data_IF_484522777919
#
_entry.id   IF_484522777919
#
_cell.length_a   1.000
_cell.length_b   1.000
_cell.length_c   1.000
_cell.angle_alpha   90.00
_cell.angle_beta   90.00
_cell.angle_gamma   90.00
#
_symmetry.space_group_name_H-M   'P 1'
#
loop_
_entity.id
_entity.type
_entity.pdbx_description
1 polymer ?
#
# COMPACT_ATOMS: atom_id res chain seq x y z
N UNK A 1 -27.18 12.00 -1.15
CA UNK A 1 -26.63 13.69 -0.64
C UNK A 1 -24.94 13.28 0.34
N UNK A 2 -24.03 12.86 -0.68
CA UNK A 2 -22.48 12.75 0.00
C UNK A 2 -22.79 13.76 0.72
N UNK A 3 -22.49 13.65 2.36
CA UNK A 3 -22.10 14.52 3.00
C UNK A 3 -20.58 15.30 3.59
N UNK A 4 -19.62 15.70 2.69
CA UNK A 4 -18.19 15.53 3.03
C UNK A 4 -17.87 15.49 4.31
N UNK A 5 -18.98 15.33 5.44
CA UNK A 5 -18.20 15.81 6.76
C UNK A 5 -17.24 14.57 7.61
N UNK A 6 -17.64 12.95 6.68
CA UNK A 6 -16.92 12.50 7.77
C UNK A 6 -14.99 12.38 6.88
N UNK A 7 -14.62 13.00 6.50
CA UNK A 7 -13.02 13.27 5.84
C UNK A 7 -12.76 14.49 6.51
N UNK A 8 -13.45 15.37 8.16
CA UNK A 8 -12.88 16.38 8.31
C UNK A 8 -11.57 15.65 9.21
N UNK A 9 -10.42 16.88 8.94
CA UNK A 9 -9.26 16.67 9.50
C UNK A 9 -8.88 18.08 10.17
N UNK A 10 -10.37 18.89 10.38
CA UNK A 10 -10.01 20.45 11.20
C UNK A 10 -11.10 20.56 11.44
N UNK A 11 -11.24 21.12 12.77
CA UNK A 11 -12.31 21.70 14.03
C UNK A 11 -12.16 22.94 13.35
N UNK A 12 -12.81 24.10 12.82
CA UNK A 12 -12.98 25.27 12.84
C UNK A 12 -11.28 25.50 12.37
N UNK A 13 -10.19 26.61 12.80
CA UNK A 13 -9.02 26.89 12.42
C UNK A 13 -7.67 25.46 12.82
N UNK A 14 -8.12 24.86 13.49
CA UNK A 14 -7.12 23.52 14.61
C UNK A 14 -7.15 22.11 13.45
N UNK A 15 -5.82 21.96 13.16
CA UNK A 15 -5.70 20.45 12.13
C UNK A 15 -5.67 19.89 13.32
N UNK A 16 -6.72 18.51 12.99
CA UNK A 16 -6.94 17.30 14.11
C UNK A 16 -5.61 16.72 14.06
N UNK A 17 -5.23 16.02 15.46
CA UNK A 17 -4.02 14.89 15.15
C UNK A 17 -4.44 13.77 15.02
N UNK A 18 -3.49 12.95 14.09
CA UNK A 18 -4.18 11.63 13.73
C UNK A 18 -5.24 10.67 14.98
N UNK A 19 -4.63 10.35 16.19
CA UNK A 19 -5.41 10.36 17.08
C UNK A 19 -6.72 10.59 17.40
N UNK A 20 -6.89 11.67 17.58
CA UNK A 20 -8.31 12.11 17.63
C UNK A 20 -9.43 11.88 16.15
N UNK A 21 -8.49 11.49 15.20
CA UNK A 21 -8.79 11.67 13.81
C UNK A 21 -9.79 10.08 13.46
N UNK A 22 -8.88 9.39 14.07
CA UNK A 22 -8.81 7.12 14.12
C UNK A 22 -10.22 7.54 15.21
N UNK A 23 -11.12 8.14 15.76
CA UNK A 23 -12.36 8.23 16.81
C UNK A 23 -13.12 7.97 15.33
N UNK A 24 -12.98 8.50 13.92
CA UNK A 24 -14.63 8.67 13.36
C UNK A 24 -14.15 9.51 11.63
N UNK A 25 -12.98 9.26 11.56
CA UNK A 25 -12.34 9.52 9.80
C UNK A 25 -13.20 8.25 8.87
N UNK A 26 -13.62 8.66 8.29
CA UNK A 26 -13.81 7.67 7.07
C UNK A 26 -15.19 7.34 7.38
N UNK A 27 -15.89 7.31 8.43
CA UNK A 27 -17.38 7.03 8.49
C UNK A 27 -18.45 8.12 8.90
N UNK A 28 -19.52 7.43 8.35
CA UNK A 28 -20.73 8.91 8.90
C UNK A 28 -21.40 7.76 9.56
N UNK A 29 -22.67 7.83 10.81
CA UNK A 29 -23.07 7.40 11.13
C UNK A 29 -23.91 7.43 10.93
N UNK A 30 -24.93 7.84 9.95
CA UNK A 30 -25.90 8.23 9.44
C UNK A 30 -26.25 6.87 8.52
N UNK A 31 -24.80 6.14 8.04
CA UNK A 31 -25.02 5.32 6.99
C UNK A 31 -25.23 4.14 7.37
N UNK A 32 -25.58 3.75 8.85
CA UNK A 32 -25.64 2.73 9.66
C UNK A 32 -26.58 3.18 11.30
N UNK A 33 -27.53 3.64 10.70
CA UNK A 33 -29.08 3.75 11.43
C UNK A 33 -28.01 4.85 13.16
N UNK A 34 -27.35 5.90 12.72
CA UNK A 34 -27.22 6.17 13.56
C UNK A 34 -25.91 5.83 14.66
N UNK A 35 -25.45 4.42 14.49
CA UNK A 35 -24.03 3.86 15.36
C UNK A 35 -23.47 4.46 15.43
N UNK A 36 -22.49 4.89 16.37
CA UNK A 36 -21.17 5.58 16.14
C UNK A 36 -20.14 4.78 16.08
N UNK A 37 -19.95 3.33 16.26
CA UNK A 37 -19.23 2.49 15.65
C UNK A 37 -19.84 2.16 14.49
N UNK A 38 -18.42 1.74 13.08
CA UNK A 38 -18.92 1.36 12.26
C UNK A 38 -19.79 -0.15 12.29
N UNK A 39 -20.38 -0.66 11.79
CA UNK A 39 -20.56 -2.28 12.11
C UNK A 39 -19.34 -2.93 11.12
N UNK A 40 -20.02 -4.54 11.48
CA UNK A 40 -18.98 -5.22 10.42
C UNK A 40 -20.31 -5.40 9.53
N UNK A 41 -19.27 -5.20 8.27
CA UNK A 41 -20.20 -5.56 7.10
C UNK A 41 -20.14 -6.92 5.94
N UNK A 42 -20.56 -7.92 6.60
CA UNK A 42 -20.39 -9.58 6.47
C UNK A 42 -21.05 -9.24 5.20
N UNK A 43 -21.31 -8.74 4.14
CA UNK A 43 -21.53 -9.37 2.91
C UNK A 43 -20.72 -9.23 1.67
N UNK A 44 -20.57 -9.89 0.83
CA UNK A 44 -20.53 -10.32 -0.51
C UNK A 44 -20.56 -9.05 -1.61
N UNK A 45 -21.73 -8.55 -1.32
CA UNK A 45 -22.03 -8.07 -2.82
C UNK A 45 -23.36 -6.83 -2.37
N UNK A 46 -23.13 -5.92 -2.73
CA UNK A 46 -23.96 -4.39 -3.03
C UNK A 46 -25.13 -4.54 -4.15
N UNK A 47 -26.21 -4.36 -3.79
CA UNK A 47 -27.27 -3.37 -4.59
C UNK A 47 -27.22 -2.07 -4.76
N UNK A 48 -27.57 -1.96 -6.28
CA UNK A 48 -27.46 -0.31 -6.97
C UNK A 48 -28.91 0.03 -6.69
N UNK A 49 -29.61 0.72 -6.24
CA UNK A 49 -30.97 1.34 -6.57
C UNK A 49 -31.50 1.29 -7.62
N UNK A 50 -30.88 1.53 -9.02
CA UNK A 50 -31.79 1.56 -10.03
C UNK A 50 -30.87 1.00 -11.52
N UNK A 51 -31.18 0.95 -12.35
CA UNK A 51 -30.10 0.95 -13.41
C UNK A 51 -29.22 1.47 -14.04
N UNK A 52 -29.66 2.61 -13.88
CA UNK A 52 -28.63 4.07 -13.93
C UNK A 52 -27.41 4.19 -13.23
N UNK A 53 -27.63 3.70 -11.74
CA UNK A 53 -26.62 3.61 -10.59
C UNK A 53 -25.57 2.51 -11.34
N UNK A 54 -26.27 1.63 -11.31
CA UNK A 54 -25.26 0.41 -11.95
C UNK A 54 -24.30 0.53 -13.57
N UNK A 55 -24.72 1.15 -14.53
CA UNK A 55 -24.21 1.34 -15.32
C UNK A 55 -23.02 2.74 -15.02
N UNK A 56 -24.04 3.43 -14.22
CA UNK A 56 -22.49 4.43 -14.02
C UNK A 56 -21.51 4.07 -13.19
N UNK A 57 -21.81 3.27 -12.28
CA UNK A 57 -20.37 2.91 -11.46
C UNK A 57 -19.44 1.47 -12.55
N UNK A 58 -20.26 1.03 -13.70
CA UNK A 58 -19.71 0.04 -14.51
C UNK A 58 -19.34 1.55 -15.58
N UNK A 59 -19.35 2.45 -16.12
CA UNK A 59 -18.69 3.48 -16.87
C UNK A 59 -17.71 3.76 -16.12
N UNK A 60 -17.60 4.31 -14.93
CA UNK A 60 -16.12 4.97 -14.34
C UNK A 60 -15.04 3.80 -13.62
N UNK A 61 -15.81 2.64 -13.39
CA UNK A 61 -14.72 1.40 -13.18
C UNK A 61 -13.92 0.87 -14.22
N UNK A 62 -14.57 1.27 -15.56
CA UNK A 62 -13.87 0.70 -16.72
C UNK A 62 -13.49 2.50 -17.39
N UNK A 63 -12.96 3.04 -16.80
CA UNK A 63 -12.53 4.26 -17.24
C UNK A 63 -13.04 5.20 -18.49
N UNK A 64 -14.61 5.06 -19.17
CA UNK A 64 -15.60 5.57 -19.78
C UNK A 64 -16.12 7.02 -19.09
N UNK A 65 -15.83 6.99 -17.96
CA UNK A 65 -16.22 8.62 -17.61
C UNK A 65 -15.28 8.46 -16.36
N UNK A 66 -15.07 9.54 -15.75
CA UNK A 66 -14.50 10.31 -14.61
C UNK A 66 -15.62 10.32 -13.80
N UNK A 67 -15.21 10.43 -12.25
CA UNK A 67 -16.01 10.49 -11.01
C UNK A 67 -15.78 11.99 -11.13
N UNK A 68 -17.14 13.30 -10.63
CA UNK A 68 -17.75 14.13 -10.39
C UNK A 68 -17.45 14.71 -9.18
N UNK A 69 -17.27 16.11 -9.11
CA UNK A 69 -16.91 16.52 -7.79
C UNK A 69 -17.61 16.34 -6.84
N UNK A 70 -17.47 15.26 -5.24
CA UNK A 70 -18.17 14.80 -4.67
C UNK A 70 -18.78 13.82 -4.66
N UNK A 71 -18.89 13.14 -6.16
CA UNK A 71 -19.40 12.27 -6.23
C UNK A 71 -18.82 10.79 -5.82
N UNK A 72 -19.62 9.68 -5.11
CA UNK A 72 -18.65 8.38 -4.34
C UNK A 72 -19.05 7.41 -5.31
N UNK A 73 -17.89 6.19 -6.15
CA UNK A 73 -17.98 5.56 -7.02
C UNK A 73 -19.24 4.22 -6.74
N UNK A 74 -19.81 4.43 -5.20
CA UNK A 74 -20.30 3.19 -4.65
C UNK A 74 -19.33 1.63 -4.21
N UNK A 75 -20.04 1.07 -4.03
CA UNK A 75 -19.75 -0.24 -3.72
C UNK A 75 -20.83 -1.19 -4.90
N UNK A 76 -20.01 -2.37 -4.80
CA UNK A 76 -20.60 -3.47 -6.05
C UNK A 76 -20.27 -5.02 -5.24
N UNK A 77 -18.93 -4.70 -4.91
CA UNK A 77 -18.02 -6.25 -4.22
C UNK A 77 -17.74 -6.00 -3.94
N UNK A 78 -17.45 -6.91 -2.52
CA UNK A 78 -16.69 -7.12 -1.53
C UNK A 78 -14.85 -7.61 -1.69
N UNK A 79 -14.50 -7.79 -3.21
CA UNK A 79 -13.64 -8.28 -3.40
C UNK A 79 -12.90 -7.18 -3.67
N UNK A 80 -13.58 -6.03 -4.19
CA UNK A 80 -12.74 -4.93 -5.13
C UNK A 80 -12.96 -3.69 -3.77
N UNK A 81 -14.08 -3.78 -2.94
CA UNK A 81 -13.97 -2.65 -1.72
C UNK A 81 -15.33 -2.99 -0.75
N UNK A 82 -15.18 -2.75 0.41
CA UNK A 82 -16.16 -2.74 1.29
C UNK A 82 -16.28 -1.20 2.52
N UNK A 83 -16.69 -1.50 3.25
CA UNK A 83 -16.69 -0.20 3.99
C UNK A 83 -15.95 -0.04 5.15
N UNK A 84 -15.64 -1.41 5.78
CA UNK A 84 -14.62 -1.41 6.73
C UNK A 84 -13.75 -1.18 6.01
N UNK A 85 -13.03 -2.21 5.02
CA UNK A 85 -11.95 -1.71 4.25
C UNK A 85 -11.62 -0.74 4.04
N UNK A 86 -12.93 0.15 3.04
CA UNK A 86 -12.35 1.82 3.12
C UNK A 86 -12.30 2.86 4.48
N UNK A 87 -12.47 2.48 5.31
CA UNK A 87 -12.42 3.24 6.90
C UNK A 87 -11.12 2.65 7.14
N UNK A 88 -10.47 1.46 7.30
CA UNK A 88 -9.71 0.90 7.60
C UNK A 88 -8.17 1.78 6.55
N UNK A 89 -8.38 1.53 5.29
CA UNK A 89 -7.52 2.46 4.38
C UNK A 89 -7.66 3.81 4.16
N UNK A 90 -8.48 4.59 4.50
CA UNK A 90 -8.54 6.02 4.74
C UNK A 90 -7.84 6.69 6.09
N UNK A 91 -7.81 5.57 7.27
CA UNK A 91 -7.16 5.93 8.55
C UNK A 91 -5.80 5.46 8.30
N UNK A 92 -5.65 4.31 7.55
CA UNK A 92 -3.77 4.03 7.69
C UNK A 92 -3.12 5.36 6.53
N UNK A 93 -3.99 5.94 5.65
CA UNK A 93 -3.27 6.95 5.16
C UNK A 93 -3.01 8.06 5.70
N UNK A 94 -4.04 8.65 6.52
CA UNK A 94 -3.66 9.59 7.99
C UNK A 94 -2.22 9.25 8.57
N UNK A 95 -1.85 8.17 9.14
CA UNK A 95 -0.86 7.64 10.28
C UNK A 95 0.05 7.70 8.79
N UNK A 96 0.31 7.25 7.89
CA UNK A 96 1.34 7.42 6.80
C UNK A 96 2.04 8.31 6.24
N UNK A 97 0.76 9.90 6.12
CA UNK A 97 0.79 10.91 5.86
C UNK A 97 0.70 10.71 4.23
N UNK A 98 0.11 9.72 3.56
CA UNK A 98 0.13 9.55 2.22
C UNK A 98 -1.33 9.96 1.85
N UNK A 99 -1.22 10.13 0.72
CA UNK A 99 -2.45 10.48 -0.19
C UNK A 99 -3.65 9.15 -0.58
N UNK A 100 -3.20 7.83 -0.39
CA UNK A 100 -4.23 6.83 -0.15
C UNK A 100 -3.15 5.08 0.39
N UNK A 101 -4.07 4.67 1.21
CA UNK A 101 -3.58 3.08 1.06
C UNK A 101 -4.49 2.20 0.76
N UNK A 102 -3.83 0.85 0.98
CA UNK A 102 -4.99 0.12 0.67
C UNK A 102 -4.15 -1.43 1.54
N UNK A 103 -5.15 -2.10 1.66
CA UNK A 103 -5.60 -2.97 2.67
C UNK A 103 -5.11 -4.40 2.22
N UNK A 104 -4.51 -5.38 3.00
CA UNK A 104 -4.96 -7.05 2.07
C UNK A 104 -5.04 -8.10 2.96
N UNK A 105 -4.91 -9.20 2.77
CA UNK A 105 -5.27 -10.47 3.78
C UNK A 105 -3.86 -11.14 4.61
N UNK A 106 -2.60 -10.50 4.40
CA UNK A 106 -1.53 -10.25 5.11
C UNK A 106 -0.58 -9.16 4.63
N UNK A 107 0.79 -9.45 5.39
CA UNK A 107 1.59 -8.50 4.86
C UNK A 107 2.67 -9.30 3.45
N UNK A 108 2.13 -10.62 3.11
CA UNK A 108 2.91 -10.98 2.31
C UNK A 108 1.85 -11.05 1.24
N UNK A 109 0.56 -10.98 0.98
CA UNK A 109 -0.36 -10.49 0.23
C UNK A 109 -0.12 -9.17 -0.51
N UNK A 110 0.29 -8.24 0.48
CA UNK A 110 0.26 -6.38 -0.10
C UNK A 110 1.94 -6.92 -0.72
N UNK A 111 2.86 -7.52 0.18
CA UNK A 111 4.12 -7.63 -1.07
C UNK A 111 4.28 -8.44 -2.37
N UNK A 112 3.04 -9.58 -2.34
CA UNK A 112 2.81 -10.28 -3.48
C UNK A 112 2.57 -9.48 -4.14
N UNK A 113 1.11 -8.99 -4.37
CA UNK A 113 0.49 -7.93 -4.74
C UNK A 113 1.46 -6.54 -5.60
N UNK A 114 2.18 -6.06 -4.59
CA UNK A 114 2.85 -5.12 -5.47
C UNK A 114 3.92 -5.47 -6.01
N UNK A 115 4.75 -6.84 -6.02
CA UNK A 115 5.42 -7.10 -6.99
C UNK A 115 4.74 -7.21 -8.41
N UNK A 116 3.99 -8.17 -8.15
CA UNK A 116 3.23 -8.38 -9.84
C UNK A 116 2.24 -7.35 -10.52
N UNK A 117 1.95 -6.09 -9.71
CA UNK A 117 2.00 -4.77 -9.85
C UNK A 117 3.00 -3.96 -10.91
N UNK A 118 4.24 -4.13 -10.35
CA UNK A 118 5.36 -3.42 -10.73
C UNK A 118 6.44 -4.06 -11.54
N UNK A 119 6.32 -5.73 -11.44
CA UNK A 119 7.45 -6.51 -12.13
C UNK A 119 6.72 -6.70 -13.14
N UNK A 120 7.94 -7.35 -14.32
CA UNK A 120 8.00 -7.70 -15.18
C UNK A 120 8.38 -8.83 -15.40
N UNK A 121 7.97 -9.77 -16.29
CA UNK A 121 9.46 -11.11 -17.24
C UNK A 121 10.82 -10.20 -17.26
N UNK A 122 11.90 -10.68 -17.48
CA UNK A 122 13.12 -9.90 -17.93
C UNK A 122 13.60 -8.80 -17.09
N UNK A 123 12.43 -8.19 -15.76
CA UNK A 123 12.93 -6.83 -15.19
C UNK A 123 13.88 -7.52 -13.72
N UNK A 124 14.48 -6.35 -13.49
CA UNK A 124 15.25 -6.70 -11.91
C UNK A 124 15.07 -5.75 -10.86
N UNK A 125 15.09 -6.82 -9.60
CA UNK A 125 14.35 -5.88 -8.71
C UNK A 125 15.50 -5.82 -7.33
N UNK A 126 16.00 -4.26 -6.91
CA UNK A 126 16.88 -4.04 -6.45
C UNK A 126 16.41 -4.28 -4.97
N UNK A 127 17.37 -4.80 -3.72
CA UNK A 127 16.82 -5.37 -2.73
C UNK A 127 17.73 -4.99 -1.63
N UNK A 128 17.25 -4.69 -0.05
CA UNK A 128 18.24 -4.58 1.04
C UNK A 128 18.76 -6.44 1.29
N UNK A 129 19.44 -6.76 2.15
CA UNK A 129 19.40 -7.87 2.72
C UNK A 129 20.17 -7.70 4.16
N UNK A 130 19.07 -8.71 5.05
CA UNK A 130 18.10 -9.62 5.15
C UNK A 130 17.07 -8.69 4.99
N UNK A 131 15.97 -9.42 3.91
CA UNK A 131 14.64 -9.07 4.14
C UNK A 131 13.74 -10.02 5.19
N UNK A 132 12.89 -10.11 4.94
CA UNK A 132 11.51 -10.99 5.78
C UNK A 132 11.44 -12.30 4.84
N UNK A 133 11.94 -13.70 5.43
CA UNK A 133 12.38 -14.56 4.95
C UNK A 133 11.40 -15.27 4.04
N UNK A 134 10.17 -14.78 4.15
CA UNK A 134 8.96 -15.09 3.10
C UNK A 134 8.73 -14.25 1.69
N UNK A 135 9.79 -13.03 2.08
CA UNK A 135 9.92 -11.75 0.94
C UNK A 135 11.26 -12.43 0.62
N UNK A 136 12.04 -12.91 0.81
CA UNK A 136 13.26 -13.21 0.20
C UNK A 136 12.71 -14.38 -1.09
N UNK A 137 11.81 -15.11 0.08
CA UNK A 137 11.68 -16.43 -0.59
C UNK A 137 10.63 -15.99 -1.91
N UNK A 138 10.36 -15.39 -1.84
CA UNK A 138 8.99 -15.07 -2.88
C UNK A 138 9.80 -14.14 -4.33
N UNK A 139 10.93 -12.94 -3.85
CA UNK A 139 11.38 -12.40 -4.95
C UNK A 139 12.44 -13.74 -5.23
N UNK A 140 13.27 -14.49 -4.81
CA UNK A 140 14.57 -15.35 -5.42
C UNK A 140 13.39 -16.91 -5.93
N UNK A 141 12.24 -17.43 -5.39
CA UNK A 141 12.07 -18.80 -5.99
C UNK A 141 10.81 -17.81 -7.10
N UNK A 142 9.55 -17.39 -6.55
CA UNK A 142 8.20 -17.44 -7.10
C UNK A 142 8.71 -16.13 -8.39
N UNK A 143 9.36 -14.63 -8.11
CA UNK A 143 9.27 -13.70 -8.80
C UNK A 143 10.43 -14.64 -9.72
N UNK A 144 11.52 -15.25 -9.38
CA UNK A 144 12.31 -15.75 -10.38
C UNK A 144 12.30 -16.38 -11.41
N UNK A 145 10.87 -17.53 -11.02
CA UNK A 145 10.24 -18.34 -12.11
C UNK A 145 9.55 -17.86 -12.69
N UNK A 146 9.33 -16.48 -12.77
CA UNK A 146 8.23 -15.51 -13.92
C UNK A 146 9.50 -14.76 -14.30
N UNK A 147 10.53 -15.01 -14.29
CA UNK A 147 11.96 -14.42 -14.80
C UNK A 147 12.23 -12.31 -14.44
N UNK A 148 12.14 -12.60 -12.96
CA UNK A 148 12.70 -11.34 -12.38
C UNK A 148 13.70 -12.17 -11.56
N UNK A 149 15.11 -11.07 -12.08
CA UNK A 149 16.21 -11.17 -11.47
C UNK A 149 16.37 -10.20 -10.14
N UNK A 150 16.85 -10.99 -8.72
CA UNK A 150 16.69 -9.84 -7.77
C UNK A 150 18.24 -9.92 -7.57
N UNK A 151 18.70 -8.57 -7.13
CA UNK A 151 20.22 -8.05 -6.58
C UNK A 151 19.94 -7.29 -4.81
N UNK A 152 21.08 -8.09 -4.34
CA UNK A 152 20.43 -8.04 -2.81
C UNK A 152 22.18 -7.20 -2.34
N UNK A 153 21.74 -5.51 -1.61
CA UNK A 153 23.19 -5.83 -0.91
C UNK A 153 22.62 -5.72 0.94
N UNK A 154 24.17 -5.65 1.27
CA UNK A 154 24.06 -6.15 3.08
C UNK A 154 24.15 -5.38 3.65
N UNK A 155 24.35 -4.18 3.18
CA UNK A 155 24.94 -2.62 4.54
C UNK A 155 24.37 -1.90 3.64
N UNK A 156 23.25 -1.50 4.06
CA UNK A 156 22.12 -0.54 3.86
C UNK A 156 22.73 1.01 3.90
N UNK A 157 23.31 1.08 4.84
CA UNK A 157 24.53 2.28 5.13
C UNK A 157 25.48 2.94 4.02
N UNK A 158 25.77 1.67 3.80
CA UNK A 158 26.57 1.51 2.83
C UNK A 158 26.63 1.84 1.37
N UNK A 159 26.39 3.61 0.57
CA UNK A 159 26.03 4.00 -0.49
C UNK A 159 26.87 3.52 -1.77
N UNK A 160 28.13 3.36 -1.51
CA UNK A 160 28.89 2.42 -2.45
C UNK A 160 28.27 0.93 -2.53
N UNK A 161 28.17 0.56 -1.82
CA UNK A 161 27.81 -1.15 -2.03
C UNK A 161 25.87 -1.00 -2.84
N UNK A 162 25.58 0.08 -1.98
CA UNK A 162 24.19 0.00 -2.80
C UNK A 162 24.24 0.58 -4.51
N UNK A 163 25.25 1.39 -4.60
CA UNK A 163 25.19 1.60 -6.01
C UNK A 163 25.78 0.32 -6.69
N UNK A 164 26.77 -0.42 -6.05
CA UNK A 164 27.11 -1.38 -7.13
C UNK A 164 26.38 -2.29 -7.16
N UNK A 165 25.52 -2.52 -6.38
CA UNK A 165 24.75 -3.59 -6.22
C UNK A 165 23.31 -3.16 -7.23
N UNK A 166 22.89 -1.46 -7.81
CA UNK A 166 22.21 -1.17 -8.92
C UNK A 166 22.39 -1.38 -9.70
N UNK A 167 24.12 -0.95 -9.90
CA UNK A 167 24.42 -0.69 -11.42
C UNK A 167 24.57 -2.53 -11.61
N UNK A 168 24.86 -3.57 -10.99
CA UNK A 168 25.00 -4.97 -11.57
C UNK A 168 23.74 -5.36 -11.80
N UNK A 169 22.46 -4.75 -11.05
CA UNK A 169 20.92 -5.49 -11.15
C UNK A 169 20.60 -4.16 -12.98
N UNK A 170 20.64 -3.41 -13.25
CA UNK A 170 20.58 -2.31 -14.38
C UNK A 170 21.25 -3.38 -15.75
N UNK A 171 22.25 -4.12 -15.11
CA UNK A 171 23.10 -4.67 -16.41
C UNK A 171 22.34 -5.92 -16.84
N UNK A 172 21.42 -6.49 -15.98
CA UNK A 172 20.99 -7.81 -16.24
C UNK A 172 19.47 -7.43 -16.92
N UNK A 173 18.75 -6.41 -16.46
CA UNK A 173 17.36 -5.88 -16.98
C UNK A 173 17.23 -4.42 -16.73
N UNK A 174 16.12 -4.22 -16.88
CA UNK A 174 15.43 -2.86 -15.98
C UNK A 174 14.97 -3.47 -14.46
N UNK A 175 15.29 -2.20 -13.73
CA UNK A 175 15.25 -2.30 -12.44
C UNK A 175 14.15 -1.64 -12.28
N UNK A 176 13.17 -2.32 -12.24
CA UNK A 176 11.76 -2.04 -12.06
C UNK A 176 11.08 -1.44 -10.32
N UNK A 177 12.01 -2.05 -9.83
CA UNK A 177 11.69 -1.71 -8.19
C UNK A 177 12.96 -1.92 -7.17
N UNK A 178 12.73 -0.93 -6.68
CA UNK A 178 13.76 -1.21 -5.10
C UNK A 178 12.89 -1.62 -3.49
N UNK A 179 13.60 -2.55 -3.00
CA UNK A 179 12.37 -3.38 -2.11
C UNK A 179 13.57 -3.66 -0.93
N UNK A 180 13.10 -2.52 -0.36
CA UNK A 180 13.96 -2.61 1.64
C UNK A 180 12.82 -2.82 2.41
N UNK A 181 13.95 -3.39 3.54
CA UNK A 181 13.10 -3.41 5.03
C UNK A 181 13.97 -2.52 6.04
N UNK A 182 13.33 -2.12 6.74
CA UNK A 182 14.41 -1.20 7.41
C UNK A 182 13.54 -0.42 9.36
N UNK A 183 13.69 -1.24 10.27
CA UNK A 183 14.61 -2.39 10.58
C UNK A 183 14.34 -3.79 10.00
N UNK A 184 15.81 -4.34 9.44
CA UNK A 184 15.39 -5.65 8.79
C UNK A 184 15.21 -6.88 10.04
N UNK A 185 14.55 -7.55 9.87
CA UNK A 185 13.90 -8.85 10.98
C UNK A 185 15.01 -10.13 10.21
N UNK A 186 16.08 -10.43 10.61
CA UNK A 186 16.25 -10.77 12.26
C UNK A 186 16.84 -9.72 12.92
N UNK A 187 17.52 -9.30 11.81
CA UNK A 187 18.56 -8.63 12.26
C UNK A 187 18.81 -7.05 12.71
N UNK A 188 17.75 -6.26 13.10
CA UNK A 188 17.73 -5.03 12.95
C UNK A 188 18.58 -4.11 12.21
N UNK A 189 19.24 -4.65 10.98
CA UNK A 189 19.87 -4.16 9.89
C UNK A 189 19.24 -2.61 9.44
N UNK A 190 19.81 -1.23 9.65
CA UNK A 190 19.36 -0.21 8.67
C UNK A 190 19.48 0.15 7.29
N UNK A 191 18.78 0.92 6.26
CA UNK A 191 18.96 1.12 5.58
C UNK A 191 18.58 2.71 5.57
N UNK A 192 19.69 3.46 4.00
CA UNK A 192 19.11 4.94 4.28
C UNK A 192 18.41 4.91 2.85
N UNK A 193 17.25 5.40 3.24
CA UNK A 193 16.14 5.56 2.40
C UNK A 193 16.27 6.65 1.88
N UNK A 194 17.12 8.56 2.08
CA UNK A 194 17.19 8.83 1.16
C UNK A 194 18.12 8.36 -0.21
N UNK A 195 19.23 8.08 0.10
CA UNK A 195 19.87 7.07 -0.52
C UNK A 195 19.78 6.11 -1.51
N UNK A 196 18.15 5.51 -1.07
CA UNK A 196 17.84 4.53 -2.27
C UNK A 196 17.19 5.39 -3.13
N UNK A 197 16.60 6.72 -2.35
CA UNK A 197 15.91 7.68 -3.68
C UNK A 197 16.86 7.93 -4.55
N UNK A 198 17.98 8.95 -3.84
CA UNK A 198 19.10 8.89 -4.96
C UNK A 198 19.51 7.70 -6.38
N UNK A 199 19.39 7.06 -5.43
CA UNK A 199 19.68 5.37 -6.58
C UNK A 199 18.96 5.22 -7.52
N UNK A 200 17.44 5.63 -6.93
CA UNK A 200 16.23 5.74 -7.99
C UNK A 200 16.21 6.60 -8.85
N UNK A 201 16.65 7.72 -8.52
CA UNK A 201 17.06 8.91 -9.46
C UNK A 201 17.56 8.36 -10.69
N UNK A 202 19.13 8.24 -10.33
CA UNK A 202 20.35 7.75 -11.05
C UNK A 202 19.91 6.49 -11.62
N UNK A 203 19.22 5.72 -11.53
CA UNK A 203 18.83 5.01 -12.59
C UNK A 203 17.95 5.44 -13.44
N UNK A 204 16.71 6.32 -12.96
CA UNK A 204 15.87 6.69 -14.29
C UNK A 204 16.81 7.38 -15.56
N UNK A 205 17.74 8.37 -14.94
CA UNK A 205 18.50 8.87 -15.85
C UNK A 205 19.45 8.35 -17.21
N UNK A 206 19.69 6.69 -16.80
CA UNK A 206 20.20 5.35 -17.22
C UNK A 206 19.61 4.68 -17.74
N UNK A 207 18.14 4.64 -17.95
CA UNK A 207 17.17 3.42 -18.13
C UNK A 207 15.81 4.16 -18.70
N UNK A 208 15.55 5.59 -18.40
CA UNK A 208 14.49 5.92 -18.64
C UNK A 208 13.20 5.72 -17.86
N UNK A 209 13.64 5.37 -16.89
CA UNK A 209 12.39 4.90 -15.36
C UNK A 209 12.87 5.06 -14.05
N UNK A 210 12.23 5.53 -13.60
CA UNK A 210 12.22 5.66 -12.12
C UNK A 210 12.08 4.72 -11.29
N UNK A 211 12.59 3.67 -10.94
CA UNK A 211 12.46 2.22 -9.83
C UNK A 211 11.97 2.69 -8.75
N UNK A 212 10.14 2.75 -8.68
CA UNK A 212 9.72 3.11 -7.13
C UNK A 212 10.29 2.47 -6.01
N UNK A 213 10.84 3.21 -4.94
CA UNK A 213 11.41 2.81 -3.70
C UNK A 213 10.14 2.11 -2.45
N UNK A 214 9.78 0.64 -2.24
CA UNK A 214 9.02 0.34 -1.43
C UNK A 214 9.79 0.12 -0.27
N UNK A 215 9.36 0.69 0.98
CA UNK A 215 10.25 0.06 2.20
C UNK A 215 8.80 -0.34 2.91
N UNK A 216 9.75 -1.81 3.52
CA UNK A 216 9.06 -2.56 4.83
C UNK A 216 9.20 -2.08 6.16
N UNK A 217 7.93 -1.19 6.57
CA UNK A 217 8.23 -0.22 7.66
C UNK A 217 7.33 -1.14 8.58
N UNK A 218 7.28 -2.50 8.99
CA UNK A 218 6.56 -2.74 9.83
C UNK A 218 7.09 -2.98 11.19
N UNK A 219 8.30 -2.75 11.17
CA UNK A 219 9.27 -3.26 12.40
C UNK A 219 9.31 -1.47 13.50
N UNK A 220 9.09 -0.29 12.61
CA UNK A 220 8.94 0.89 13.47
C UNK A 220 7.66 1.40 13.35
N UNK A 221 6.73 0.70 12.57
CA UNK A 221 5.54 1.96 11.90
C UNK A 221 5.19 3.28 11.55
N UNK A 222 3.93 3.91 11.57
CA UNK A 222 4.08 5.14 11.01
C UNK A 222 4.37 6.19 12.34
N UNK A 223 4.28 5.34 13.24
CA UNK A 223 4.69 6.37 14.47
C UNK A 223 6.17 6.87 14.78
N UNK A 224 7.10 5.81 14.50
CA UNK A 224 8.89 6.00 14.09
C UNK A 224 9.52 6.02 13.35
N UNK A 225 8.85 5.93 12.15
CA UNK A 225 9.33 5.97 10.70
C UNK A 225 8.07 6.51 9.95
N UNK A 226 8.51 7.71 9.24
CA UNK A 226 7.68 8.20 7.72
C UNK A 226 8.12 7.82 6.95
N UNK A 227 8.55 6.60 6.15
CA UNK A 227 9.14 6.24 4.85
C UNK A 227 9.14 7.71 3.67
N UNK A 228 7.47 7.40 3.65
CA UNK A 228 7.41 8.60 2.22
C UNK A 228 8.14 9.86 2.35
N UNK A 229 8.12 10.83 3.94
CA UNK A 229 9.06 11.68 4.01
C UNK A 229 10.34 11.26 3.66
N UNK A 230 11.08 10.43 3.76
CA UNK A 230 12.44 10.35 3.36
C UNK A 230 12.79 9.78 1.96
N UNK A 231 11.72 9.75 1.05
CA UNK A 231 12.12 9.72 -0.29
C UNK A 231 11.21 8.14 -1.04
N UNK A 232 11.01 7.85 0.17
CA UNK A 232 10.06 6.22 -0.29
C UNK A 232 8.98 6.60 -1.02
N UNK A 233 8.43 5.60 -2.10
CA UNK A 233 7.11 6.31 -3.07
C UNK A 233 5.90 4.93 -2.13
N UNK A 234 6.62 3.98 -1.88
CA UNK A 234 5.55 3.06 -1.36
C UNK A 234 5.85 2.77 0.50
N UNK A 235 5.16 2.78 1.04
CA UNK A 235 5.84 2.16 2.55
C UNK A 235 4.70 0.81 3.01
N UNK A 236 4.93 0.02 3.16
CA UNK A 236 4.24 -1.01 3.14
C UNK A 236 4.45 -1.82 4.71
N UNK A 237 3.50 -2.07 5.20
CA UNK A 237 3.40 -2.84 6.51
C UNK A 237 2.52 -4.41 6.83
N UNK A 238 2.93 -5.26 7.55
CA UNK A 238 2.28 -6.25 7.87
C UNK A 238 1.11 -5.75 9.09
N UNK A 239 0.25 -5.22 8.86
CA UNK A 239 -0.55 -4.73 10.00
C UNK A 239 -1.04 -6.04 11.23
N UNK A 240 -0.48 -7.45 10.69
CA UNK A 240 -0.15 -8.47 12.03
C UNK A 240 0.41 -8.34 13.03
N UNK A 241 1.81 -7.01 12.78
CA UNK A 241 2.44 -7.36 14.03
C UNK A 241 1.74 -6.34 14.94
N UNK A 242 2.57 -4.82 14.82
CA UNK A 242 2.63 -3.56 15.99
C UNK A 242 1.51 -2.94 15.55
N UNK A 243 0.95 -2.67 14.40
CA UNK A 243 -0.29 -2.07 13.89
C UNK A 243 -1.69 -3.08 14.85
N UNK A 244 -2.40 -3.89 14.34
CA UNK A 244 -2.94 -5.14 15.07
C UNK A 244 -2.34 -5.15 16.63
N UNK A 245 -1.17 -5.47 17.19
CA UNK A 245 -0.67 -5.09 18.24
C UNK A 245 -0.99 -6.79 19.14
N UNK A 246 -2.39 -7.13 18.78
CA UNK A 246 -2.43 -8.51 20.09
C UNK A 246 -2.15 -9.42 19.60
N UNK A 247 -1.76 -10.39 18.72
CA UNK A 247 -1.70 -11.34 17.82
C UNK A 247 -2.87 -12.25 17.29
N UNK A 248 -4.15 -11.35 17.18
CA UNK A 248 -5.15 -12.09 17.11
C UNK A 248 -5.68 -11.53 15.46
N UNK A 249 -5.21 -11.07 14.60
CA UNK A 249 -5.35 -11.23 13.75
C UNK A 249 -3.93 -10.95 12.66
N UNK A 250 -4.26 -11.30 10.81
CA UNK A 250 -3.58 -11.54 10.06
C UNK A 250 -3.85 -10.09 9.15
N UNK A 251 -2.92 -9.49 8.17
CA UNK A 251 -3.20 -8.23 7.50
C UNK A 251 -1.98 -8.01 7.20
N UNK A 252 -2.02 -7.01 5.87
CA UNK A 252 -1.28 -5.89 5.65
C UNK A 252 -1.86 -4.96 4.46
N UNK A 253 -0.74 -3.93 4.83
CA UNK A 253 -1.12 -2.50 4.15
C UNK A 253 -0.24 -2.08 3.04
N UNK A 254 -0.31 -1.23 1.92
CA UNK A 254 0.85 -0.22 1.42
C UNK A 254 -0.31 0.82 1.61
N UNK A 255 0.87 2.28 1.72
CA UNK A 255 0.65 3.45 1.68
C UNK A 255 1.15 4.12 0.53
N UNK A 256 0.98 5.09 -0.17
CA UNK A 256 1.81 5.72 -1.20
C UNK A 256 0.43 6.93 -1.82
N UNK A 257 1.21 7.50 -3.15
CA UNK A 257 0.44 8.31 -3.76
C UNK A 257 -0.96 7.56 -4.50
N UNK A 258 -1.83 8.28 -5.11
CA UNK A 258 -3.06 7.58 -5.59
C UNK A 258 -3.17 6.90 -6.36
N UNK A 259 -1.99 7.39 -7.65
CA UNK A 259 -1.68 6.65 -8.79
C UNK A 259 -1.31 5.11 -8.43
N UNK A 260 0.14 5.21 -7.64
CA UNK A 260 0.56 3.76 -7.70
C UNK A 260 -0.66 3.11 -6.55
N UNK A 261 -1.06 3.50 -5.37
CA UNK A 261 -1.86 2.38 -5.03
C UNK A 261 -3.02 2.17 -5.62
N UNK A 262 -3.65 3.26 -6.77
CA UNK A 262 -4.82 2.52 -7.59
C UNK A 262 -4.33 1.82 -8.20
N UNK A 263 -3.20 1.42 -9.11
CA UNK A 263 -2.81 0.89 -9.99
C UNK A 263 -2.89 -1.04 -8.97
N UNK A 264 -1.86 -0.62 -7.46
CA UNK A 264 -1.30 -2.20 -6.78
C UNK A 264 -3.52 -2.51 -6.86
N UNK A 265 -4.08 -1.89 -5.93
CA UNK A 265 -5.43 -2.01 -6.18
C UNK A 265 -6.34 -2.64 -6.97
N UNK A 266 -5.93 -2.78 -8.17
CA UNK A 266 -6.62 -3.11 -9.59
C UNK A 266 -5.83 -4.89 -9.81
N UNK A 267 -4.91 -5.15 -9.35
CA UNK A 267 -3.94 -6.30 -9.05
C UNK A 267 -4.59 -6.91 -7.58
N UNK A 268 -4.74 -6.57 -6.48
CA UNK A 268 -5.69 -7.14 -5.53
C UNK A 268 -6.92 -7.45 -6.05
N UNK A 269 -7.84 -6.48 -6.51
CA UNK A 269 -9.17 -6.83 -6.94
C UNK A 269 -8.94 -8.21 -8.09
N UNK A 270 -8.00 -8.05 -8.99
CA UNK A 270 -7.80 -9.42 -9.75
C UNK A 270 -7.36 -10.47 -8.75
N UNK A 271 -6.56 -10.62 -8.06
CA UNK A 271 -6.00 -11.98 -7.25
C UNK A 271 -6.37 -12.09 -6.38
N UNK A 272 -7.79 -11.06 -5.77
CA UNK A 272 -8.36 -11.64 -4.57
C UNK A 272 -7.66 -11.62 -3.29
N UNK A 273 -6.78 -10.64 -2.77
CA UNK A 273 -6.28 -10.63 -2.21
C UNK A 273 -6.09 -9.35 -0.95
N UNK A 274 -7.44 -9.17 -0.94
CA UNK A 274 -8.01 -7.58 0.13
C UNK A 274 -7.88 -8.24 1.38
N UNK A 275 -8.37 -7.58 2.49
CA UNK A 275 -8.42 -7.60 3.99
C UNK A 275 -10.48 -8.49 4.06
N UNK A 276 -10.17 -8.94 4.73
CA UNK A 276 -11.91 -9.26 5.03
C UNK A 276 -12.46 -8.26 5.89
N UNK A 277 -13.56 -8.03 6.33
CA UNK A 277 -14.67 -6.97 7.26
C UNK A 277 -14.03 -6.85 8.39
N UNK A 278 -14.34 -8.32 8.99
CA UNK A 278 -14.18 -8.58 10.35
C UNK A 278 -12.59 -7.76 10.73
N UNK A 279 -11.53 -8.51 10.48
CA UNK A 279 -9.91 -7.86 10.58
C UNK A 279 -9.81 -6.63 10.36
N UNK A 280 -10.82 -5.75 9.47
CA UNK A 280 -10.80 -4.75 8.79
C UNK A 280 -11.22 -3.52 10.43
N UNK A 281 -12.10 -4.06 10.69
CA UNK A 281 -12.93 -3.58 12.28
C UNK A 281 -12.31 -3.51 13.22
#
# INVERSE_FOLDING_TARGET
MANDNYHKDRISNRTLHPETLMMGYGYAPAWSQGALKPPIFQTSTYVFENAQQGKDFFDLTSGRRQLKPGENAGLVYSRFNHPNMEILEDRRAIWDEAEKSAVFASGMAAIATTCFALLRPGDSVLHSRPLYGGTETLLKNQMGAFGVTPFGFTNGVDVAQMRAAAMAAAKAGRVAMIMVETPANPTNGLVDLAACAAIADDLEKSQGHRPPVVVDNTMLGPIFQKPLKQGADITLLSLTKYVGGHSDLVGGSISGSTEMVTQIKKWRGAMGTQLEPNSCW
#
